data_IF_255127892753
#
_entry.id   IF_255127892753
#
_cell.length_a   1.000
_cell.length_b   1.000
_cell.length_c   1.000
_cell.angle_alpha   90.00
_cell.angle_beta   90.00
_cell.angle_gamma   90.00
#
_symmetry.space_group_name_H-M   'P 1'
#
loop_
_entity.id
_entity.type
_entity.pdbx_description
1 polymer ?
#
# COMPACT_ATOMS: atom_id res chain seq x y z
N UNK A 1 -2.82 -6.00 -17.55
CA UNK A 1 -1.06 -6.22 -17.44
C UNK A 1 -1.03 -7.78 -17.79
N UNK A 2 0.05 -8.17 -18.78
CA UNK A 2 0.56 -9.45 -19.02
C UNK A 2 2.21 -9.57 -19.07
N UNK A 3 2.72 -10.15 -18.61
CA UNK A 3 4.30 -10.21 -18.15
C UNK A 3 4.12 -11.45 -19.82
N UNK A 4 5.40 -10.70 -20.58
CA UNK A 4 6.09 -11.29 -21.57
C UNK A 4 7.65 -11.87 -21.14
N UNK A 5 8.26 -13.30 -21.95
CA UNK A 5 9.56 -13.19 -21.94
C UNK A 5 10.78 -12.02 -21.80
N UNK A 6 11.59 -12.59 -20.89
CA UNK A 6 12.77 -11.17 -21.37
C UNK A 6 13.44 -11.48 -22.58
N UNK A 7 13.80 -12.66 -22.88
CA UNK A 7 14.06 -13.28 -24.08
C UNK A 7 13.87 -12.23 -25.71
N UNK A 8 12.60 -11.88 -25.35
CA UNK A 8 11.94 -11.03 -26.60
C UNK A 8 12.48 -9.48 -26.67
N UNK A 9 13.47 -8.93 -25.26
CA UNK A 9 13.29 -7.78 -25.59
C UNK A 9 14.81 -7.43 -25.59
N UNK A 10 15.16 -6.46 -26.86
CA UNK A 10 16.83 -6.20 -27.14
C UNK A 10 16.94 -4.77 -26.68
N UNK A 11 17.71 -4.94 -25.59
CA UNK A 11 17.96 -3.99 -24.22
C UNK A 11 18.20 -2.69 -25.45
N UNK A 12 18.83 -2.49 -26.35
CA UNK A 12 19.68 -1.42 -27.21
C UNK A 12 18.36 -0.40 -27.94
N UNK A 13 17.34 -1.16 -27.97
CA UNK A 13 15.77 -0.20 -27.96
C UNK A 13 14.91 0.29 -27.40
N UNK A 14 15.52 0.04 -26.19
CA UNK A 14 14.57 0.58 -24.75
C UNK A 14 14.71 2.41 -24.92
N UNK A 15 13.58 2.70 -24.82
CA UNK A 15 14.09 3.80 -24.09
C UNK A 15 13.67 4.11 -22.67
N UNK A 16 15.16 4.97 -21.84
CA UNK A 16 14.42 4.97 -20.66
C UNK A 16 13.49 5.76 -19.84
N UNK A 17 12.47 5.39 -19.40
CA UNK A 17 11.29 5.66 -18.94
C UNK A 17 11.05 6.27 -17.54
N UNK A 18 12.15 5.54 -16.62
CA UNK A 18 12.43 5.67 -14.83
C UNK A 18 13.91 5.32 -14.97
N UNK A 19 14.39 5.80 -13.76
CA UNK A 19 15.59 5.32 -13.42
C UNK A 19 15.60 5.84 -12.08
N UNK A 20 15.45 4.62 -10.69
CA UNK A 20 15.80 4.91 -9.44
C UNK A 20 16.75 4.24 -8.58
N UNK A 21 16.20 4.15 -7.07
CA UNK A 21 16.89 3.47 -6.41
C UNK A 21 17.16 2.15 -6.53
N UNK A 22 15.58 1.58 -7.04
CA UNK A 22 15.45 -0.12 -6.93
C UNK A 22 15.41 -0.58 -8.19
N UNK A 23 15.80 0.28 -9.87
CA UNK A 23 16.42 -0.19 -11.17
C UNK A 23 15.81 1.00 -12.08
N UNK A 24 16.18 0.23 -13.47
CA UNK A 24 15.66 1.31 -14.75
C UNK A 24 14.47 0.41 -15.33
N UNK A 25 13.74 1.40 -15.70
CA UNK A 25 12.44 1.26 -16.51
C UNK A 25 12.55 1.94 -17.50
N UNK A 26 12.36 0.68 -18.75
CA UNK A 26 12.53 0.92 -20.09
C UNK A 26 10.98 0.81 -21.04
N UNK A 27 10.60 1.31 -21.81
CA UNK A 27 9.28 1.71 -22.63
C UNK A 27 10.18 1.23 -24.10
N UNK A 28 9.27 0.43 -24.44
CA UNK A 28 9.39 -0.08 -26.14
C UNK A 28 7.86 0.54 -26.83
N UNK A 29 8.22 -0.04 -27.97
CA UNK A 29 6.73 -0.18 -28.89
C UNK A 29 5.99 -0.47 -28.33
N UNK A 30 4.63 -0.60 -28.87
CA UNK A 30 3.25 -1.64 -28.29
C UNK A 30 2.94 -1.50 -26.73
N UNK A 31 2.72 -0.44 -25.93
CA UNK A 31 3.45 -0.42 -24.44
C UNK A 31 4.10 -1.74 -23.53
N UNK A 32 5.14 -1.68 -24.55
CA UNK A 32 5.92 -2.85 -23.66
C UNK A 32 6.98 -2.13 -22.79
N UNK A 33 7.12 -2.37 -21.53
CA UNK A 33 7.74 -2.33 -21.08
C UNK A 33 9.09 -3.38 -20.25
N UNK A 34 9.72 -3.24 -19.96
CA UNK A 34 11.33 -4.12 -19.21
C UNK A 34 11.56 -3.32 -17.89
N UNK A 35 12.24 -3.76 -16.67
CA UNK A 35 12.51 -3.60 -16.32
C UNK A 35 14.30 -4.04 -15.75
N UNK A 36 15.39 -3.57 -15.44
CA UNK A 36 16.50 -3.87 -15.06
C UNK A 36 16.33 -3.29 -13.59
N UNK A 37 16.47 -4.52 -12.45
CA UNK A 37 16.91 -3.53 -10.80
C UNK A 37 18.20 -3.26 -10.73
N UNK A 38 18.63 -2.77 -10.13
CA UNK A 38 19.72 -1.95 -9.99
C UNK A 38 21.01 -2.74 -9.78
N UNK A 39 20.79 -3.86 -8.89
CA UNK A 39 22.06 -4.88 -8.11
C UNK A 39 22.11 -5.99 -9.65
N UNK A 40 21.27 -5.94 -10.83
CA UNK A 40 22.09 -6.51 -11.81
C UNK A 40 21.64 -6.08 -13.11
N UNK A 41 23.07 -6.30 -13.97
CA UNK A 41 23.49 -6.17 -15.29
C UNK A 41 22.35 -6.29 -16.36
N UNK A 42 21.23 -7.34 -16.14
CA UNK A 42 20.43 -7.18 -17.54
C UNK A 42 18.69 -6.92 -16.71
N UNK A 43 18.37 -7.23 -18.07
CA UNK A 43 16.39 -7.04 -17.61
C UNK A 43 15.96 -8.45 -16.96
N UNK A 44 15.70 -8.44 -16.24
CA UNK A 44 14.94 -9.53 -15.44
C UNK A 44 13.77 -9.57 -15.25
N UNK A 45 12.97 -8.14 -15.84
CA UNK A 45 11.21 -8.90 -15.71
C UNK A 45 10.98 -7.57 -16.69
N UNK A 46 9.86 -8.42 -17.72
CA UNK A 46 9.02 -7.33 -19.13
C UNK A 46 7.45 -7.81 -19.21
N UNK A 47 6.80 -6.70 -19.25
CA UNK A 47 5.70 -7.02 -18.90
C UNK A 47 4.75 -6.31 -20.96
N UNK A 48 3.41 -6.51 -21.18
CA UNK A 48 2.50 -5.19 -21.82
C UNK A 48 1.42 -4.90 -21.00
N UNK A 49 1.46 -3.59 -20.92
CA UNK A 49 0.35 -2.62 -20.78
C UNK A 49 0.07 -1.84 -20.79
N UNK A 50 -1.19 -0.74 -21.29
CA UNK A 50 -0.71 0.57 -21.79
C UNK A 50 -1.54 1.23 -20.50
N UNK A 51 -1.75 0.73 -19.61
CA UNK A 51 -2.21 1.46 -17.97
C UNK A 51 -1.28 2.25 -17.84
N UNK A 52 0.34 1.61 -17.75
CA UNK A 52 1.21 2.55 -17.15
C UNK A 52 1.65 3.64 -17.65
N UNK A 53 2.35 3.20 -19.36
CA UNK A 53 1.96 4.96 -19.69
C UNK A 53 0.96 6.02 -19.19
N UNK A 54 -0.41 5.81 -19.67
CA UNK A 54 -1.38 6.83 -18.75
C UNK A 54 -0.76 7.41 -17.55
N UNK A 55 -0.80 6.32 -16.30
CA UNK A 55 -0.64 6.12 -15.10
C UNK A 55 0.47 7.24 -15.01
N UNK A 56 1.78 6.99 -15.25
CA UNK A 56 3.12 8.02 -15.59
C UNK A 56 3.01 9.62 -15.85
N UNK A 57 2.25 9.43 -16.74
CA UNK A 57 1.80 10.71 -17.26
C UNK A 57 1.16 11.07 -16.41
N UNK A 58 0.13 10.78 -15.52
CA UNK A 58 -0.79 11.72 -14.56
C UNK A 58 0.08 12.09 -13.41
N UNK A 59 0.70 10.74 -13.52
CA UNK A 59 1.47 11.64 -11.92
C UNK A 59 2.63 12.80 -11.87
N UNK A 60 2.65 13.48 -13.21
CA UNK A 60 2.86 14.85 -13.59
C UNK A 60 4.27 15.25 -12.69
N UNK A 61 5.06 14.54 -11.88
CA UNK A 61 6.23 15.04 -11.79
C UNK A 61 6.92 14.48 -10.27
N UNK A 62 5.88 13.87 -9.72
CA UNK A 62 5.63 13.11 -7.89
C UNK A 62 6.53 12.02 -8.23
N UNK A 63 7.39 11.40 -8.79
CA UNK A 63 7.54 10.20 -8.63
C UNK A 63 9.12 9.74 -8.47
N UNK A 64 9.43 9.44 -7.18
CA UNK A 64 10.87 9.21 -6.43
C UNK A 64 11.96 7.92 -6.80
N UNK A 65 10.52 6.85 -6.92
CA UNK A 65 11.07 5.88 -6.97
C UNK A 65 9.89 4.86 -7.58
N UNK A 66 11.16 3.68 -8.68
CA UNK A 66 9.95 2.59 -8.84
C UNK A 66 10.65 0.95 -8.81
N UNK A 67 9.79 -0.16 -7.82
CA UNK A 67 9.83 -1.09 -8.17
C UNK A 67 8.80 -2.20 -8.96
N UNK A 68 9.60 -3.31 -8.89
CA UNK A 68 8.45 -4.56 -9.23
C UNK A 68 8.66 -5.61 -8.84
N UNK A 69 7.23 -6.04 -7.66
CA UNK A 69 6.98 -7.23 -7.02
C UNK A 69 6.54 -7.82 -7.96
N UNK A 70 7.06 -9.40 -7.76
CA UNK A 70 6.15 -10.55 -8.27
C UNK A 70 5.58 -10.85 -6.77
N UNK A 71 4.21 -11.24 -6.49
CA UNK A 71 3.23 -12.11 -6.20
C UNK A 71 3.34 -13.80 -6.09
N UNK A 72 3.70 -14.18 -4.86
CA UNK A 72 3.98 -15.69 -5.35
C UNK A 72 3.36 -16.21 -3.91
N UNK A 73 1.75 -17.04 -4.33
CA UNK A 73 0.79 -17.37 -3.37
C UNK A 73 1.28 -18.57 -2.71
N UNK A 74 1.48 -18.38 -1.55
CA UNK A 74 1.79 -19.60 -0.42
C UNK A 74 1.05 -21.02 -0.77
N UNK A 75 -0.18 -20.83 -1.71
CA UNK A 75 -1.16 -21.44 -1.50
C UNK A 75 -1.25 -22.32 -3.28
N UNK A 76 -0.86 -21.99 -4.44
CA UNK A 76 -0.57 -22.53 -5.42
C UNK A 76 0.49 -22.04 -6.12
N UNK A 77 1.33 -23.14 -6.28
CA UNK A 77 2.83 -23.57 -6.96
C UNK A 77 2.06 -23.79 -8.84
N UNK A 78 0.91 -23.92 -8.88
CA UNK A 78 0.67 -24.19 -9.96
C UNK A 78 -0.28 -22.85 -11.00
N UNK A 79 -0.20 -21.92 -10.63
CA UNK A 79 -0.57 -20.89 -11.59
C UNK A 79 0.52 -20.18 -12.62
N UNK A 80 -0.38 -20.57 -13.99
CA UNK A 80 0.38 -20.48 -15.29
C UNK A 80 0.82 -18.82 -15.65
N UNK A 81 0.43 -17.89 -14.79
CA UNK A 81 0.89 -16.41 -14.83
C UNK A 81 0.95 -15.96 -13.51
N UNK A 82 2.12 -15.55 -13.08
CA UNK A 82 2.27 -15.33 -11.54
C UNK A 82 2.29 -13.88 -11.81
N UNK A 83 1.24 -13.24 -10.91
CA UNK A 83 0.71 -11.67 -10.36
C UNK A 83 2.34 -11.26 -9.93
N UNK A 84 1.54 -9.90 -10.54
CA UNK A 84 2.75 -9.03 -10.39
C UNK A 84 2.28 -7.28 -9.89
N UNK A 85 2.89 -6.27 -9.20
CA UNK A 85 2.61 -5.14 -8.94
C UNK A 85 4.08 -4.44 -9.27
N UNK A 86 3.10 -3.21 -9.51
CA UNK A 86 4.39 -2.33 -9.91
C UNK A 86 4.30 -0.80 -9.03
N UNK A 87 5.24 -0.56 -8.23
CA UNK A 87 5.15 0.17 -6.59
C UNK A 87 5.69 1.57 -7.46
N UNK A 88 5.03 2.65 -7.46
CA UNK A 88 5.59 3.57 -8.10
C UNK A 88 5.96 4.69 -6.38
N UNK A 89 6.70 4.53 -5.89
CA UNK A 89 7.54 5.76 -5.08
C UNK A 89 7.32 6.86 -5.14
N UNK A 90 6.27 7.76 -3.73
CA UNK A 90 5.71 9.19 -4.80
C UNK A 90 6.59 9.94 -3.63
N UNK A 91 7.01 11.13 -4.05
CA UNK A 91 7.79 12.14 -3.30
C UNK A 91 6.99 13.00 -1.89
N UNK A 92 5.62 12.89 -1.71
CA UNK A 92 4.31 12.88 -1.17
C UNK A 92 4.64 11.63 0.07
N UNK A 93 5.70 10.73 -0.03
CA UNK A 93 5.37 9.44 0.42
C UNK A 93 4.91 8.14 0.65
N UNK A 94 3.79 8.67 -0.15
CA UNK A 94 2.89 7.43 -0.80
C UNK A 94 3.54 6.90 -1.94
N UNK A 95 3.10 5.26 -1.82
CA UNK A 95 3.15 4.71 -3.26
C UNK A 95 2.13 4.47 -3.83
N UNK A 96 1.96 4.65 -4.99
CA UNK A 96 0.81 3.88 -6.00
C UNK A 96 0.96 2.79 -6.43
N UNK A 97 0.45 2.11 -6.31
CA UNK A 97 0.38 0.71 -6.91
C UNK A 97 -0.44 0.23 -7.90
N UNK A 98 -0.04 -0.55 -9.15
CA UNK A 98 -0.37 -1.05 -10.46
C UNK A 98 -0.73 -2.40 -10.48
N UNK A 99 -1.72 -2.93 -10.17
CA UNK A 99 -1.52 -4.69 -10.37
C UNK A 99 -1.37 -5.17 -11.64
N UNK A 100 -1.08 -6.55 -11.82
CA UNK A 100 -1.25 -6.99 -13.08
C UNK A 100 -2.38 -7.66 -14.19
N UNK A 101 -3.35 -7.27 -12.19
CA UNK A 101 -5.23 -6.97 -12.93
C UNK A 101 -5.41 -5.71 -13.32
N UNK A 102 -4.49 -4.42 -13.73
CA UNK A 102 -5.30 -3.31 -13.78
C UNK A 102 -5.67 -2.76 -13.00
N UNK A 103 -5.57 -3.51 -11.79
CA UNK A 103 -5.92 -2.81 -10.43
C UNK A 103 -5.05 -1.37 -9.73
N UNK A 104 -5.47 -0.12 -9.98
CA UNK A 104 -4.94 1.18 -9.30
C UNK A 104 -5.36 1.19 -7.63
N UNK A 105 -4.21 1.83 -6.60
CA UNK A 105 -4.66 1.52 -5.65
C UNK A 105 -2.94 2.33 -4.62
N UNK A 106 -3.62 3.03 -3.73
CA UNK A 106 -2.54 4.06 -3.32
C UNK A 106 -2.59 3.75 -1.84
N UNK A 107 -0.95 2.90 -1.69
CA UNK A 107 -1.15 2.88 0.03
C UNK A 107 0.34 4.24 0.47
N UNK A 108 0.38 4.25 1.96
CA UNK A 108 1.59 4.49 2.50
C UNK A 108 2.58 3.72 3.00
N UNK A 109 3.86 4.00 2.49
CA UNK A 109 4.48 2.72 3.47
C UNK A 109 4.29 3.05 4.87
N UNK A 110 3.73 2.34 5.65
CA UNK A 110 3.96 2.20 6.83
C UNK A 110 5.33 1.78 7.15
N UNK A 111 5.83 3.29 8.37
CA UNK A 111 7.47 2.92 8.17
C UNK A 111 7.16 1.38 9.18
N UNK A 112 8.29 0.92 8.21
CA UNK A 112 8.70 -0.64 9.00
C UNK A 112 9.36 -0.02 10.24
N UNK A 113 9.16 0.27 11.59
CA UNK A 113 9.08 0.76 12.51
C UNK A 113 10.75 0.77 12.83
N UNK A 114 11.27 1.52 12.80
CA UNK A 114 11.80 1.90 14.19
C UNK A 114 11.81 3.50 14.54
N UNK A 115 11.65 4.50 13.11
CA UNK A 115 11.92 5.94 13.20
C UNK A 115 10.48 6.70 13.42
N UNK A 116 9.47 6.07 13.93
CA UNK A 116 8.25 6.76 13.77
C UNK A 116 7.83 6.47 15.75
N UNK A 117 7.17 7.48 15.77
CA UNK A 117 6.89 7.73 17.36
C UNK A 117 6.22 6.78 17.77
N UNK A 118 6.55 5.67 19.02
CA UNK A 118 6.39 4.51 18.97
C UNK A 118 4.85 4.14 18.99
N UNK A 119 3.93 3.35 18.72
CA UNK A 119 3.04 3.36 18.40
C UNK A 119 2.85 2.52 19.74
N UNK A 120 1.90 3.03 20.46
CA UNK A 120 0.97 2.33 22.26
C UNK A 120 -0.34 1.90 21.85
N UNK A 121 0.13 0.33 22.65
CA UNK A 121 -1.43 -0.33 22.83
C UNK A 121 -2.24 0.42 23.37
N UNK A 122 -3.67 -0.01 22.72
CA UNK A 122 -5.16 0.73 23.30
C UNK A 122 -4.99 0.18 24.74
N UNK A 123 -4.57 -1.21 25.54
CA UNK A 123 -4.81 -1.32 26.80
C UNK A 123 -4.12 -0.78 27.53
N UNK A 124 -2.84 0.60 27.00
CA UNK A 124 -1.87 0.99 28.14
C UNK A 124 -1.96 2.42 28.16
N UNK A 125 -2.64 2.58 26.46
CA UNK A 125 -3.39 4.03 26.62
C UNK A 125 -4.03 4.23 27.25
N UNK A 126 -5.73 3.21 27.16
CA UNK A 126 -6.68 3.70 27.66
C UNK A 126 -7.39 3.14 28.49
N UNK A 127 -6.38 1.82 29.22
CA UNK A 127 -6.72 1.55 30.33
C UNK A 127 -8.16 0.21 30.25
N UNK A 128 -8.00 -0.51 29.07
CA UNK A 128 -9.30 -1.29 28.03
C UNK A 128 -9.06 -2.48 28.48
N UNK A 129 -9.51 -3.75 28.50
CA UNK A 129 -9.71 -4.79 28.92
C UNK A 129 -8.18 -5.45 27.99
N UNK A 130 -7.70 -6.67 28.28
CA UNK A 130 -6.47 -7.05 27.59
C UNK A 130 -7.28 -8.07 26.55
N UNK A 131 -8.38 -8.04 26.24
CA UNK A 131 -8.91 -9.09 25.59
C UNK A 131 -9.03 -8.59 24.31
N UNK A 132 -9.01 -9.55 23.10
CA UNK A 132 -10.08 -9.02 21.51
C UNK A 132 -10.83 -8.42 21.66
N UNK A 133 -11.26 -7.24 20.66
CA UNK A 133 -10.42 -6.95 20.05
C UNK A 133 -8.88 -6.41 20.52
N UNK A 134 -9.33 -5.33 21.49
CA UNK A 134 -8.46 -4.80 22.51
C UNK A 134 -7.09 -4.51 22.36
N UNK A 135 -6.75 -6.02 22.48
CA UNK A 135 -5.34 -6.23 22.65
C UNK A 135 -4.52 -6.49 21.68
N UNK A 136 -5.11 -6.44 20.41
CA UNK A 136 -4.71 -6.36 18.93
C UNK A 136 -4.60 -4.42 18.27
N UNK A 137 -5.13 -4.09 19.48
CA UNK A 137 -5.33 -2.36 19.09
C UNK A 137 -3.98 -1.52 19.45
N UNK A 138 -3.39 -0.47 18.30
CA UNK A 138 -2.60 -0.14 18.80
C UNK A 138 -2.95 1.50 18.47
N UNK A 139 -2.22 2.52 18.55
CA UNK A 139 -2.59 3.96 17.89
C UNK A 139 -0.89 4.32 18.07
N UNK A 140 -0.75 5.25 17.01
CA UNK A 140 -0.02 6.37 16.92
C UNK A 140 -0.05 7.37 18.12
N UNK A 141 0.75 8.52 18.06
CA UNK A 141 0.42 9.15 19.02
C UNK A 141 -1.09 10.53 18.56
N UNK A 142 -0.83 10.86 17.67
CA UNK A 142 -1.87 11.54 16.55
C UNK A 142 -3.30 11.35 16.61
N UNK A 143 -3.40 9.91 16.40
CA UNK A 143 -4.25 9.16 16.92
C UNK A 143 -5.23 9.37 18.36
N UNK A 144 -4.40 9.20 19.58
CA UNK A 144 -4.32 8.66 20.35
C UNK A 144 -5.52 9.95 20.86
N UNK A 145 -5.29 11.06 20.80
CA UNK A 145 -6.05 12.26 21.21
C UNK A 145 -7.42 12.44 20.76
N UNK A 146 -7.50 11.96 19.76
CA UNK A 146 -8.54 12.26 18.44
C UNK A 146 -9.67 11.19 18.84
N UNK A 147 -9.18 9.75 19.51
CA UNK A 147 -9.55 8.81 19.35
C UNK A 147 -10.48 9.07 20.97
N UNK A 148 -9.43 9.95 21.81
CA UNK A 148 -9.85 10.49 23.18
C UNK A 148 -10.57 11.48 23.47
N UNK A 149 -10.77 12.02 22.67
CA UNK A 149 -11.68 13.38 22.43
C UNK A 149 -13.49 12.91 21.98
N UNK A 150 -13.48 11.50 21.28
CA UNK A 150 -15.07 10.74 21.41
C UNK A 150 -15.45 10.12 22.57
N UNK A 151 -14.48 9.99 23.94
CA UNK A 151 -15.04 9.29 25.28
C UNK A 151 -15.64 10.34 25.87
N UNK A 152 -15.97 11.89 25.58
CA UNK A 152 -16.57 12.59 26.43
C UNK A 152 -18.51 11.56 25.99
N UNK A 153 -18.62 11.45 25.12
CA UNK A 153 -20.14 10.89 25.25
C UNK A 153 -20.26 9.34 24.82
N UNK A 154 -19.31 8.52 24.80
CA UNK A 154 -19.36 7.14 24.93
C UNK A 154 -17.76 6.54 25.93
N UNK A 155 -18.15 5.34 26.21
CA UNK A 155 -16.91 4.95 27.12
C UNK A 155 -15.79 4.48 26.40
N UNK A 156 -14.60 4.84 26.68
CA UNK A 156 -13.92 4.07 25.98
C UNK A 156 -13.76 2.49 25.13
N UNK A 157 -14.00 1.96 26.24
CA UNK A 157 -14.19 0.21 25.27
C UNK A 157 -15.18 0.55 24.01
N UNK A 158 -16.30 1.33 24.55
CA UNK A 158 -17.50 1.23 23.15
C UNK A 158 -16.80 2.25 21.98
N UNK A 159 -16.04 3.20 22.23
CA UNK A 159 -15.56 3.86 21.09
C UNK A 159 -14.55 2.68 20.22
N UNK A 160 -13.41 2.28 20.98
CA UNK A 160 -12.67 1.67 20.23
C UNK A 160 -13.56 0.24 19.76
N UNK A 161 -14.47 -0.30 19.98
CA UNK A 161 -15.27 -1.43 19.16
C UNK A 161 -15.99 -0.47 18.13
N UNK A 162 -16.28 0.72 18.12
CA UNK A 162 -17.09 0.99 16.89
C UNK A 162 -15.93 1.13 15.81
N UNK A 163 -14.88 1.67 16.55
CA UNK A 163 -13.39 1.73 15.11
C UNK A 163 -13.10 0.06 14.61
N UNK A 164 -12.87 -0.55 15.70
CA UNK A 164 -12.48 -1.80 15.37
C UNK A 164 -13.71 -2.21 14.35
N UNK A 165 -14.89 -2.34 14.56
CA UNK A 165 -15.96 -2.96 13.44
C UNK A 165 -15.90 -2.11 12.37
N UNK A 166 -15.73 -1.15 12.54
CA UNK A 166 -15.15 -0.49 11.17
C UNK A 166 -14.30 -1.01 10.49
N UNK A 167 -12.50 -1.30 11.21
CA UNK A 167 -11.90 -1.91 10.73
C UNK A 167 -11.97 -3.05 9.77
N UNK A 168 -13.14 -4.01 10.59
CA UNK A 168 -13.38 -5.04 10.40
C UNK A 168 -14.18 -4.84 8.95
N UNK A 169 -15.42 -4.06 8.53
CA UNK A 169 -16.18 -3.63 7.65
C UNK A 169 -15.07 -3.29 6.22
N UNK A 170 -14.11 -2.47 6.59
CA UNK A 170 -13.60 -1.89 5.85
C UNK A 170 -12.64 -3.34 5.09
N UNK A 171 -11.67 -4.13 6.06
CA UNK A 171 -10.98 -5.32 6.07
C UNK A 171 -11.77 -6.20 4.90
N UNK A 172 -13.34 -6.48 4.57
CA UNK A 172 -13.81 -7.41 3.94
C UNK A 172 -13.81 -7.14 2.49
N UNK A 173 -13.67 -5.87 2.47
CA UNK A 173 -13.63 -4.84 1.18
C UNK A 173 -12.52 -5.71 -0.19
N UNK A 174 -12.01 -7.06 0.33
CA UNK A 174 -11.30 -7.74 -0.35
C UNK A 174 -9.51 -7.40 -1.39
N UNK A 175 -9.05 -6.34 -0.56
CA UNK A 175 -7.14 -6.34 -0.79
C UNK A 175 -6.56 -6.69 0.30
N UNK A 176 -6.15 -7.86 1.03
CA UNK A 176 -5.69 -7.91 1.31
C UNK A 176 -4.11 -8.50 1.24
N UNK A 177 -2.94 -7.65 1.29
CA UNK A 177 -1.63 -7.72 1.77
C UNK A 177 -1.66 -7.36 2.56
N UNK A 178 -1.03 -7.93 3.44
CA UNK A 178 -0.16 -7.38 4.89
C UNK A 178 0.68 -6.05 4.91
N UNK A 179 0.18 -5.37 5.54
CA UNK A 179 0.39 -3.99 5.46
C UNK A 179 -0.06 -2.56 4.85
N UNK A 180 -1.11 -3.46 4.05
CA UNK A 180 -1.66 -2.05 3.29
C UNK A 180 -2.56 -1.23 4.22
N UNK A 181 -2.62 0.13 4.21
CA UNK A 181 -3.58 0.86 4.75
C UNK A 181 -5.01 0.87 4.08
N UNK A 182 -5.77 0.95 5.58
CA UNK A 182 -7.27 0.77 5.56
C UNK A 182 -7.77 1.85 5.71
N UNK A 183 -8.36 3.00 4.99
CA UNK A 183 -8.87 4.00 5.15
C UNK A 183 -10.72 3.35 6.17
N UNK A 184 -10.53 3.84 6.99
CA UNK A 184 -11.51 3.85 8.15
C UNK A 184 -12.81 4.93 8.33
N UNK A 185 -14.12 4.75 8.03
CA UNK A 185 -15.21 6.26 8.31
C UNK A 185 -15.63 5.59 9.34
N UNK A 186 -16.21 6.30 10.55
CA UNK A 186 -17.08 5.79 11.72
C UNK A 186 -17.15 6.61 11.85
N UNK A 187 -18.43 6.70 13.23
CA UNK A 187 -18.72 7.40 14.20
C UNK A 187 -18.09 8.59 15.16
N UNK A 188 -16.80 7.86 15.05
CA UNK A 188 -15.85 8.02 15.92
C UNK A 188 -14.87 9.06 15.02
N UNK A 189 -15.29 9.11 13.82
CA UNK A 189 -13.97 9.94 12.56
C UNK A 189 -13.63 9.52 11.57
N UNK A 190 -12.96 10.28 11.06
CA UNK A 190 -12.26 9.57 10.01
C UNK A 190 -10.20 9.04 10.51
N UNK A 191 -10.04 7.76 9.90
CA UNK A 191 -8.83 7.44 10.60
C UNK A 191 -8.22 6.53 9.19
N UNK A 192 -6.93 6.10 9.46
CA UNK A 192 -6.08 4.72 8.94
C UNK A 192 -5.81 3.62 9.65
N UNK A 193 -6.06 2.65 9.28
CA UNK A 193 -5.37 1.58 9.95
C UNK A 193 -4.51 0.21 9.20
N UNK A 194 -3.95 -0.34 9.98
CA UNK A 194 -2.89 -1.59 9.29
C UNK A 194 -2.74 -2.40 9.97
N UNK A 195 -3.43 -3.36 9.39
CA UNK A 195 -2.51 -4.85 10.22
C UNK A 195 -1.40 -5.22 9.97
N UNK A 196 -0.72 -5.67 10.79
CA UNK A 196 0.42 -6.51 10.85
C UNK A 196 0.35 -7.69 10.52
N UNK A 197 2.06 -8.23 10.29
CA UNK A 197 2.08 -9.53 10.12
C UNK A 197 1.81 -10.63 11.81
N UNK A 198 1.62 -9.86 12.96
CA UNK A 198 2.10 -10.62 14.04
C UNK A 198 0.36 -10.09 14.33
N UNK A 199 -0.49 -9.81 13.58
CA UNK A 199 -2.25 -9.85 14.12
C UNK A 199 -2.31 -8.33 14.92
N UNK A 200 -1.39 -7.48 15.18
CA UNK A 200 -1.79 -6.27 15.54
C UNK A 200 -2.35 -4.95 14.45
N UNK A 201 -3.26 -4.32 15.15
CA UNK A 201 -3.82 -3.56 14.22
C UNK A 201 -3.34 -2.05 14.60
N UNK A 202 -2.60 -0.97 13.95
CA UNK A 202 -2.46 0.49 14.33
C UNK A 202 -3.18 1.22 13.59
N UNK A 203 -3.46 1.94 14.26
CA UNK A 203 -4.63 2.90 13.98
C UNK A 203 -3.91 4.10 13.91
N UNK A 204 -3.91 5.14 12.91
CA UNK A 204 -3.63 6.63 12.91
C UNK A 204 -4.52 7.43 12.06
N UNK A 205 -4.02 8.75 12.49
CA UNK A 205 -4.52 9.85 11.93
C UNK A 205 -4.02 10.52 10.73
N UNK A 206 -3.78 10.30 9.56
CA UNK A 206 -3.07 11.21 8.78
C UNK A 206 -3.98 12.05 8.66
N UNK A 207 -2.64 13.35 8.32
CA UNK A 207 -3.34 14.72 8.35
C UNK A 207 -4.35 14.63 6.73
N UNK A 208 -3.47 13.78 5.92
CA UNK A 208 -4.82 14.37 4.91
C UNK A 208 -5.04 12.27 4.55
N UNK A 209 -6.62 11.95 4.50
CA UNK A 209 -6.84 10.71 4.29
C UNK A 209 -6.17 10.66 2.64
N UNK A 210 -5.95 9.12 2.47
CA UNK A 210 -5.74 8.48 1.28
C UNK A 210 -6.95 8.94 0.41
N UNK A 211 -7.23 9.52 -0.36
CA UNK A 211 -8.14 9.81 -1.57
C UNK A 211 -7.85 8.85 -2.26
N UNK A 212 -9.26 8.13 -3.19
CA UNK A 212 -9.05 7.07 -4.14
C UNK A 212 -8.99 7.82 -5.77
N UNK A 213 -8.08 7.59 -6.24
CA UNK A 213 -7.49 8.54 -7.11
C UNK A 213 -8.77 7.98 -8.42
N UNK A 214 -9.57 9.05 -8.46
CA UNK A 214 -10.55 9.68 -9.59
C UNK A 214 -9.94 9.45 -10.67
N UNK A 215 -9.18 8.71 -11.65
CA UNK A 215 -9.07 8.75 -12.94
C UNK A 215 -10.24 9.44 -13.52
N UNK A 216 -9.98 10.92 -13.84
CA UNK A 216 -10.58 11.59 -14.44
C UNK A 216 -10.71 11.11 -15.78
N UNK A 217 -11.95 10.90 -16.51
CA UNK A 217 -11.66 10.35 -18.06
C UNK A 217 -11.94 11.50 -18.75
#
# INVERSE_FOLDING_TARGET
>A
MKKIPTTLINHDEGVITFSGKHGTLYSFEDDIYAFEPREFEQITFAFQGSLLSRFLVSLRTGVDDLEIVTIIPEAVSNTTSIPFEIRIHLSSGTIAILGSDDSVYATRPVPSEPHGPPNKPATEIWNVSKTDPFARMSATENAVSRIADNFGTLSPDHTLMILWDAFQEASKTGYHKLHTELPITSAVGKYSAVEHLCGRVVFYSPDEVPMPYSLQF
#
